data_IF_012341609836
#
_entry.id   IF_012341609836
#
_cell.length_a   1.000
_cell.length_b   1.000
_cell.length_c   1.000
_cell.angle_alpha   90.00
_cell.angle_beta   90.00
_cell.angle_gamma   90.00
#
_symmetry.space_group_name_H-M   'P 1'
#
loop_
_entity.id
_entity.type
_entity.pdbx_description
1 polymer ?
#
# COMPACT_ATOMS: atom_id res chain seq x y z
N UNK A 1 -15.89 -7.16 -14.92
CA UNK A 1 -15.80 -7.36 -13.27
C UNK A 1 -15.60 -6.15 -13.17
N UNK A 2 -16.00 -5.98 -12.09
CA UNK A 2 -15.49 -4.24 -11.09
C UNK A 2 -14.44 -4.95 -9.87
N UNK A 3 -13.63 -4.88 -10.26
CA UNK A 3 -12.32 -4.79 -9.76
C UNK A 3 -10.94 -3.63 -9.69
N UNK A 4 -10.82 -3.59 -8.96
CA UNK A 4 -8.79 -2.41 -8.99
C UNK A 4 -8.01 -3.58 -9.52
N UNK A 5 -7.39 -3.29 -10.92
CA UNK A 5 -5.98 -3.97 -11.18
C UNK A 5 -5.33 -3.11 -10.83
N UNK A 6 -4.20 -3.68 -10.74
CA UNK A 6 -2.29 -2.85 -10.40
C UNK A 6 -2.09 -3.47 -11.01
N UNK A 7 -0.47 -2.66 -11.97
CA UNK A 7 0.06 -3.32 -13.20
C UNK A 7 1.38 -3.38 -12.04
N UNK A 8 1.55 -4.41 -11.37
CA UNK A 8 3.05 -4.67 -10.68
C UNK A 8 3.79 -5.28 -12.08
N UNK A 9 3.77 -5.39 -13.23
CA UNK A 9 4.93 -5.18 -14.38
C UNK A 9 5.72 -4.09 -14.39
N UNK A 10 4.91 -2.79 -13.42
CA UNK A 10 6.11 -1.96 -13.30
C UNK A 10 6.23 -1.42 -12.01
N UNK A 11 7.53 -1.00 -11.83
CA UNK A 11 7.76 -0.19 -9.89
C UNK A 11 6.89 0.53 -9.38
N UNK A 12 6.05 1.56 -9.98
CA UNK A 12 5.29 2.30 -9.34
C UNK A 12 4.17 1.46 -9.02
N UNK A 13 3.26 0.63 -10.60
CA UNK A 13 2.23 -0.10 -9.68
C UNK A 13 2.41 -1.43 -8.79
N UNK A 14 3.37 -1.89 -8.69
CA UNK A 14 3.81 -3.00 -7.71
C UNK A 14 3.66 -2.14 -6.31
N UNK A 15 4.25 -0.78 -6.09
CA UNK A 15 4.34 -0.25 -4.97
C UNK A 15 3.01 0.36 -5.04
N UNK A 16 1.98 0.77 -5.92
CA UNK A 16 0.61 0.79 -5.40
C UNK A 16 -0.30 -0.24 -5.13
N UNK A 17 0.14 -1.32 -5.63
CA UNK A 17 -0.14 -2.84 -4.92
C UNK A 17 0.27 -2.77 -3.26
N UNK A 18 1.17 -2.72 -2.89
CA UNK A 18 1.51 -2.82 -1.58
C UNK A 18 0.97 -1.44 -0.99
N UNK A 19 0.73 -0.71 -1.08
CA UNK A 19 -0.01 0.56 0.10
C UNK A 19 -1.38 -0.22 -0.30
N UNK A 20 -1.86 -0.63 -0.83
CA UNK A 20 -3.41 -1.12 -1.21
C UNK A 20 -3.73 -2.04 -0.26
N UNK A 21 -2.88 -3.09 -0.35
CA UNK A 21 -2.91 -4.14 0.41
C UNK A 21 -2.41 -4.21 1.83
N UNK A 22 -1.07 -3.70 2.20
CA UNK A 22 -0.24 -3.64 3.24
C UNK A 22 -1.53 -3.20 4.19
N UNK A 23 -1.87 -2.01 4.07
CA UNK A 23 -2.91 -1.06 4.90
C UNK A 23 -4.00 -2.07 5.39
N UNK A 24 -4.48 -3.49 4.61
CA UNK A 24 -5.44 -4.28 4.72
C UNK A 24 -5.06 -5.76 5.76
N UNK A 25 -3.45 -5.78 5.55
CA UNK A 25 -3.14 -7.27 6.24
C UNK A 25 -3.50 -7.19 7.64
N UNK A 26 -3.62 -8.91 7.84
CA UNK A 26 -4.09 -9.12 9.06
C UNK A 26 -3.10 -8.81 9.86
N UNK A 27 -1.94 -9.43 9.99
CA UNK A 27 -1.05 -9.15 10.82
C UNK A 27 -0.02 -7.77 10.72
N UNK A 28 0.11 -6.76 9.85
CA UNK A 28 0.67 -6.16 9.89
C UNK A 28 0.00 -4.79 8.87
N UNK A 29 -1.08 -4.53 9.16
CA UNK A 29 -2.18 -3.48 8.66
C UNK A 29 -1.54 -2.77 9.45
N UNK A 30 -1.91 -2.41 10.81
CA UNK A 30 -1.85 -2.03 11.82
C UNK A 30 -0.06 -0.73 12.25
N UNK A 31 0.74 -1.65 12.12
CA UNK A 31 2.25 -1.16 11.84
C UNK A 31 2.23 -0.27 10.26
N UNK A 32 2.05 -0.81 9.13
CA UNK A 32 1.99 -0.44 8.07
C UNK A 32 1.21 0.87 8.10
N UNK A 33 -0.76 1.05 8.46
CA UNK A 33 -0.32 2.76 8.63
C UNK A 33 -0.15 3.79 9.90
N UNK A 34 0.72 3.19 10.68
CA UNK A 34 1.47 4.01 11.60
C UNK A 34 2.68 4.11 10.69
N UNK A 35 3.03 3.73 9.68
CA UNK A 35 4.65 4.04 8.92
C UNK A 35 4.24 4.83 7.58
N UNK A 36 2.42 4.80 7.31
CA UNK A 36 2.19 5.56 6.44
C UNK A 36 2.18 7.16 7.30
N UNK A 37 1.53 6.93 8.16
CA UNK A 37 1.64 8.08 9.02
C UNK A 37 2.91 8.76 9.19
N UNK A 38 3.44 7.90 10.01
CA UNK A 38 4.78 9.01 10.01
C UNK A 38 5.61 9.51 8.70
N UNK A 39 5.09 9.15 7.55
CA UNK A 39 5.70 9.35 6.39
C UNK A 39 5.13 10.12 5.62
N UNK A 40 3.78 10.28 5.57
CA UNK A 40 2.95 11.14 4.86
C UNK A 40 3.24 12.88 4.64
N UNK A 41 4.03 12.74 6.09
CA UNK A 41 4.45 14.40 6.40
C UNK A 41 6.28 14.81 6.21
N UNK A 42 6.41 13.93 5.87
CA UNK A 42 8.12 14.00 5.74
C UNK A 42 8.19 15.26 4.46
N UNK A 43 8.59 16.16 4.67
CA UNK A 43 9.35 17.13 3.35
C UNK A 43 11.00 16.69 3.53
#
# INVERSE_FOLDING_TARGET
MRGRTYDCGHQLGYLEAILAYGRRHPSYGEGFRDLLTRYTGEE
#
